data_IF_182806375575
#
_entry.id   IF_182806375575
#
_cell.length_a   1.000
_cell.length_b   1.000
_cell.length_c   1.000
_cell.angle_alpha   90.00
_cell.angle_beta   90.00
_cell.angle_gamma   90.00
#
_symmetry.space_group_name_H-M   'P 1'
#
loop_
_entity.id
_entity.type
_entity.pdbx_description
1 polymer ?
#
# COMPACT_ATOMS: atom_id res chain seq x y z
N UNK A 1 -9.65 -36.66 5.55
CA UNK A 1 -10.06 -35.60 5.76
C UNK A 1 -8.28 -34.92 5.66
N UNK A 2 -7.76 -33.87 5.32
CA UNK A 2 -8.31 -32.57 4.91
C UNK A 2 -8.62 -32.30 3.47
N UNK A 3 -9.72 -32.05 3.03
CA UNK A 3 -10.25 -30.84 1.69
C UNK A 3 -10.12 -29.78 2.24
N UNK A 4 -9.45 -28.83 1.03
CA UNK A 4 -9.87 -27.19 1.16
C UNK A 4 -8.91 -26.60 1.62
N UNK A 5 -7.93 -26.02 0.78
CA UNK A 5 -7.47 -24.96 0.73
C UNK A 5 -6.11 -24.97 -0.62
N UNK A 6 -6.23 -24.75 -2.04
CA UNK A 6 -5.38 -22.85 -1.65
C UNK A 6 -5.64 -22.83 -3.82
N UNK A 7 -6.53 -23.00 -3.58
CA UNK A 7 -7.26 -22.92 -5.66
C UNK A 7 -8.12 -21.47 -5.30
N UNK A 8 -7.54 -19.93 -5.34
CA UNK A 8 -8.23 -18.92 -5.54
C UNK A 8 -6.77 -17.99 -5.48
N UNK A 9 -5.88 -17.67 -6.57
CA UNK A 9 -5.00 -16.42 -6.41
C UNK A 9 -4.43 -15.98 -8.09
N UNK A 10 -5.44 -16.56 -8.82
CA UNK A 10 -4.95 -15.81 -10.10
C UNK A 10 -6.48 -15.14 -10.62
N UNK A 11 -6.89 -14.22 -9.91
CA UNK A 11 -8.80 -13.52 -10.70
C UNK A 11 -8.70 -11.93 -10.44
N UNK A 12 -8.01 -11.60 -11.72
CA UNK A 12 -8.23 -9.92 -12.35
C UNK A 12 -8.15 -9.10 -11.00
N UNK A 13 -7.53 -8.44 -10.88
CA UNK A 13 -7.24 -6.78 -10.25
C UNK A 13 -7.88 -5.58 -11.03
N UNK A 14 -8.65 -5.51 -11.92
CA UNK A 14 -9.15 -3.90 -11.82
C UNK A 14 -10.07 -3.62 -10.74
N UNK A 15 -9.12 -3.22 -10.13
CA UNK A 15 -9.58 -2.54 -9.10
C UNK A 15 -9.44 -1.15 -9.31
N UNK A 16 -10.48 -0.17 -9.49
CA UNK A 16 -10.45 1.34 -10.32
C UNK A 16 -9.37 2.57 -9.57
N UNK A 17 -7.71 1.34 -9.53
CA UNK A 17 -7.16 2.94 -9.89
C UNK A 17 -7.71 3.54 -10.81
N UNK A 18 -7.35 4.83 -10.90
CA UNK A 18 -6.89 5.45 -12.67
C UNK A 18 -6.69 5.20 -13.21
N UNK A 19 -6.87 5.12 -14.69
CA UNK A 19 -6.68 4.62 -15.43
C UNK A 19 -4.92 5.11 -15.94
N UNK A 20 -4.18 5.16 -15.17
CA UNK A 20 -3.09 5.99 -15.45
C UNK A 20 -2.42 5.10 -16.41
N UNK A 21 -1.89 5.58 -17.11
CA UNK A 21 -0.76 4.95 -18.39
C UNK A 21 0.06 4.03 -17.26
N UNK A 22 0.27 3.03 -18.01
CA UNK A 22 1.73 2.68 -17.00
C UNK A 22 2.75 3.20 -17.32
N UNK A 23 3.85 3.73 -16.25
CA UNK A 23 5.55 4.32 -16.88
C UNK A 23 6.47 3.05 -16.25
N UNK A 24 7.66 3.09 -17.84
CA UNK A 24 8.56 2.68 -16.72
C UNK A 24 10.13 3.89 -16.22
N UNK A 25 10.48 3.42 -15.61
CA UNK A 25 11.53 4.44 -14.82
C UNK A 25 12.42 3.88 -15.73
N UNK A 26 13.73 4.65 -16.25
CA UNK A 26 14.43 5.03 -16.99
C UNK A 26 15.97 5.29 -16.43
N UNK A 27 16.26 6.11 -15.30
CA UNK A 27 17.03 6.17 -14.12
C UNK A 27 18.04 4.90 -14.46
N UNK A 28 19.74 5.20 -14.80
CA UNK A 28 20.24 4.03 -14.59
C UNK A 28 20.40 3.16 -13.18
N UNK A 29 19.89 3.54 -12.66
CA UNK A 29 19.95 2.67 -11.38
C UNK A 29 18.87 1.72 -11.60
N UNK A 30 18.12 1.63 -12.23
CA UNK A 30 16.97 0.29 -12.71
C UNK A 30 17.98 -1.17 -13.20
N UNK A 31 18.85 -0.49 -13.75
CA UNK A 31 20.08 -1.20 -14.46
C UNK A 31 20.65 -2.05 -13.69
N UNK A 32 21.38 -0.63 -12.57
CA UNK A 32 21.85 -1.49 -11.11
C UNK A 32 21.14 -2.02 -10.17
N UNK A 33 20.10 -2.13 -10.34
CA UNK A 33 19.11 -3.04 -9.87
C UNK A 33 18.39 -4.29 -9.67
N UNK A 34 18.27 -4.20 -11.47
CA UNK A 34 17.24 -4.78 -11.62
C UNK A 34 17.86 -6.46 -11.68
N UNK A 35 17.49 -7.49 -11.11
CA UNK A 35 17.68 -8.67 -11.22
C UNK A 35 18.58 -9.15 -10.14
N UNK A 36 19.35 -8.27 -9.67
CA UNK A 36 20.59 -8.44 -8.36
C UNK A 36 20.28 -8.89 -7.07
N UNK A 37 21.13 -9.80 -6.69
CA UNK A 37 20.34 -10.38 -5.30
C UNK A 37 20.39 -9.26 -3.95
N UNK A 38 21.07 -8.02 -3.80
CA UNK A 38 21.14 -7.01 -3.26
C UNK A 38 19.88 -5.88 -3.67
N UNK A 39 19.48 -6.08 -4.52
CA UNK A 39 18.75 -5.17 -5.60
C UNK A 39 16.95 -5.43 -5.59
N UNK A 40 17.01 -5.80 -7.12
CA UNK A 40 15.06 -5.45 -6.73
C UNK A 40 15.22 -7.25 -7.67
N UNK A 41 15.02 -8.21 -6.71
CA UNK A 41 15.18 -9.76 -7.12
C UNK A 41 13.85 -9.66 -7.61
N UNK A 42 13.13 -11.42 -7.67
CA UNK A 42 12.40 -11.99 -7.68
C UNK A 42 11.52 -12.66 -6.78
N UNK A 43 12.31 -12.56 -5.23
CA UNK A 43 11.73 -12.43 -3.92
C UNK A 43 11.56 -11.08 -3.70
N UNK A 44 11.87 -9.77 -4.19
CA UNK A 44 11.66 -8.43 -3.53
C UNK A 44 10.26 -7.80 -4.28
N UNK A 45 9.84 -8.31 -6.18
CA UNK A 45 9.31 -8.44 -6.47
C UNK A 45 7.90 -9.30 -5.92
N UNK A 46 7.93 -10.24 -5.06
CA UNK A 46 6.95 -11.52 -4.38
C UNK A 46 6.13 -10.18 -3.24
N UNK A 47 7.53 -9.56 -2.36
CA UNK A 47 7.14 -8.60 -1.95
C UNK A 47 6.24 -7.06 -1.86
N UNK A 48 6.85 -6.66 -2.48
CA UNK A 48 6.29 -5.57 -3.29
C UNK A 48 5.01 -5.99 -3.88
N UNK A 49 4.49 -6.98 -4.74
CA UNK A 49 3.17 -7.19 -5.27
C UNK A 49 2.13 -7.79 -3.86
N UNK A 50 2.83 -8.37 -2.67
CA UNK A 50 2.14 -8.66 -1.42
C UNK A 50 2.06 -7.70 -0.38
N UNK A 51 2.83 -6.36 -0.77
CA UNK A 51 2.46 -5.23 -0.03
C UNK A 51 1.44 -4.80 -0.77
N UNK A 52 1.41 -4.39 -2.11
CA UNK A 52 0.51 -3.93 -3.07
C UNK A 52 -1.18 -4.36 -2.46
N UNK A 53 -1.17 -5.80 -2.54
CA UNK A 53 -2.30 -6.29 -2.07
C UNK A 53 -3.12 -5.90 -0.76
N UNK A 54 -1.96 -5.93 0.37
CA UNK A 54 -2.50 -5.96 1.29
C UNK A 54 -3.17 -4.39 1.58
N UNK A 55 -2.39 -3.16 0.99
CA UNK A 55 -2.76 -1.70 0.73
C UNK A 55 -3.78 -1.99 0.43
N UNK A 56 -4.50 -2.94 -1.06
CA UNK A 56 -6.13 -2.69 -1.30
C UNK A 56 -6.92 -3.00 -0.49
N UNK A 57 -6.60 -4.55 -0.09
CA UNK A 57 -7.46 -4.50 1.08
C UNK A 57 -7.82 -3.63 1.99
N UNK A 58 -6.76 -3.08 2.73
CA UNK A 58 -7.11 -1.92 3.19
C UNK A 58 -7.98 -0.33 3.03
N UNK A 59 -7.67 -0.20 1.47
CA UNK A 59 -8.51 0.90 1.08
C UNK A 59 -9.59 0.15 0.57
N UNK A 60 -10.21 -1.12 0.34
CA UNK A 60 -11.41 -1.64 0.13
C UNK A 60 -11.81 -2.47 -0.17
N UNK A 61 -11.03 -3.65 1.46
CA UNK A 61 -11.53 -4.39 1.60
C UNK A 61 -11.33 -5.88 1.54
N UNK A 62 -11.48 -7.17 1.96
CA UNK A 62 -11.49 -8.47 1.61
C UNK A 62 -12.75 -8.65 1.07
N UNK A 63 -12.56 -9.05 -0.04
CA UNK A 63 -14.04 -9.97 -1.14
C UNK A 63 -14.32 -10.89 0.18
N UNK A 64 -16.15 -10.79 0.86
CA UNK A 64 -16.72 -11.70 1.09
C UNK A 64 -16.52 -13.09 0.19
N UNK A 65 -16.78 -14.46 0.25
CA UNK A 65 -16.82 -15.28 -0.26
C UNK A 65 -18.25 -15.27 -0.70
N UNK A 66 -18.90 -15.46 -2.25
CA UNK A 66 -19.42 -16.29 -3.32
C UNK A 66 -20.20 -14.68 -2.66
N UNK A 67 -20.19 -13.29 -2.76
CA UNK A 67 -20.22 -11.72 -2.55
C UNK A 67 -19.94 -10.98 -3.15
N UNK A 68 -20.74 -9.83 -3.74
CA UNK A 68 -20.38 -8.74 -3.97
C UNK A 68 -19.82 -7.66 -3.03
N UNK A 69 -19.84 -8.64 -2.14
CA UNK A 69 -19.56 -7.36 -0.30
C UNK A 69 -18.29 -7.58 -0.27
N UNK A 70 -17.70 -6.62 0.21
CA UNK A 70 -16.21 -6.23 0.49
C UNK A 70 -16.23 -6.23 1.93
N UNK A 71 -15.69 -6.58 2.87
CA UNK A 71 -15.61 -6.50 4.71
C UNK A 71 -14.31 -5.82 4.82
N UNK A 72 -14.61 -4.48 5.48
CA UNK A 72 -13.39 -3.84 6.04
C UNK A 72 -12.65 -4.49 7.29
N UNK A 73 -11.37 -3.74 7.23
CA UNK A 73 -10.45 -4.38 8.11
C UNK A 73 -10.77 -3.43 9.97
N UNK A 74 -11.34 -2.02 9.64
CA UNK A 74 -11.26 -1.11 10.71
C UNK A 74 -12.76 -1.12 11.17
N UNK A 75 -12.16 -1.54 12.66
CA UNK A 75 -13.33 -1.18 13.27
C UNK A 75 -13.70 0.11 13.76
N UNK A 76 -15.68 0.70 13.47
CA UNK A 76 -15.98 1.78 13.95
C UNK A 76 -17.04 1.52 14.47
N UNK A 77 -17.73 1.74 15.50
CA UNK A 77 -19.29 1.91 15.88
C UNK A 77 -19.39 0.39 16.05
N UNK A 78 -18.54 -0.88 16.45
CA UNK A 78 -19.11 -2.28 16.48
C UNK A 78 -19.21 -2.81 15.00
N UNK A 79 -19.13 -2.31 13.75
CA UNK A 79 -19.04 -2.47 12.53
C UNK A 79 -17.36 -2.08 11.62
N UNK A 80 -17.41 -2.94 10.66
CA UNK A 80 -15.64 -3.10 10.07
C UNK A 80 -16.19 -2.47 8.79
N UNK A 81 -15.01 -1.66 8.50
CA UNK A 81 -15.12 -0.56 7.22
C UNK A 81 -13.36 -0.30 6.76
N UNK A 82 -13.43 -0.13 5.30
CA UNK A 82 -12.70 0.13 4.67
C UNK A 82 -11.85 1.24 5.00
N UNK A 83 -10.78 1.79 4.74
CA UNK A 83 -10.50 3.25 4.73
C UNK A 83 -11.09 4.15 3.81
N UNK A 84 -11.85 3.70 2.70
CA UNK A 84 -12.51 4.83 1.61
C UNK A 84 -13.43 4.89 2.63
N UNK A 85 -14.71 3.83 3.23
CA UNK A 85 -15.53 4.41 3.88
C UNK A 85 -15.41 4.97 4.86
N UNK A 86 -14.23 5.05 5.71
CA UNK A 86 -13.89 5.69 6.88
C UNK A 86 -13.57 7.51 6.35
N UNK A 87 -13.29 7.47 5.35
CA UNK A 87 -12.91 9.07 4.63
C UNK A 87 -14.17 9.06 4.80
N UNK A 88 -15.27 8.51 3.60
CA UNK A 88 -16.66 8.72 4.03
C UNK A 88 -17.41 9.26 4.79
N UNK A 89 -17.45 8.65 5.80
CA UNK A 89 -17.77 8.76 7.34
C UNK A 89 -17.12 10.23 7.62
N UNK A 90 -15.89 10.28 7.92
CA UNK A 90 -15.14 11.52 8.48
C UNK A 90 -15.22 12.66 7.41
N UNK A 91 -15.95 12.56 6.32
CA UNK A 91 -16.35 14.27 5.54
C UNK A 91 -17.46 14.45 5.97
N UNK A 92 -18.31 13.38 5.65
CA UNK A 92 -19.67 13.39 6.73
C UNK A 92 -19.98 13.96 7.91
N UNK A 93 -19.36 13.75 9.02
CA UNK A 93 -19.18 14.85 10.29
C UNK A 93 -18.53 15.47 10.32
N UNK A 94 -17.69 16.07 9.74
CA UNK A 94 -17.05 17.63 9.26
C UNK A 94 -18.26 18.21 8.72
N UNK A 95 -18.91 17.55 7.46
CA UNK A 95 -19.81 19.09 7.16
C UNK A 95 -21.25 18.88 8.01
N UNK A 96 -21.38 18.01 8.53
CA UNK A 96 -22.26 18.44 9.72
C UNK A 96 -22.04 18.63 11.30
N UNK A 97 -21.14 19.28 11.13
CA UNK A 97 -20.36 19.35 12.31
C UNK A 97 -20.91 20.38 13.63
N UNK A 98 -21.37 21.36 12.57
CA UNK A 98 -22.54 22.89 13.60
C UNK A 98 -23.55 21.97 14.00
N UNK A 99 -24.06 20.90 13.21
CA UNK A 99 -24.96 20.03 14.05
C UNK A 99 -25.32 19.36 15.25
N UNK A 100 -24.20 18.74 15.76
CA UNK A 100 -23.75 18.12 16.76
C UNK A 100 -23.24 19.04 17.77
N UNK A 101 -24.05 18.63 19.27
CA UNK A 101 -23.74 18.75 20.81
C UNK A 101 -22.09 18.69 20.49
N UNK A 102 -21.34 19.45 21.53
CA UNK A 102 -20.04 19.44 21.80
C UNK A 102 -19.46 17.73 22.18
N UNK A 103 -20.19 17.16 23.23
CA UNK A 103 -20.11 16.45 23.73
C UNK A 103 -20.36 15.10 22.88
N UNK A 104 -20.89 15.21 21.63
CA UNK A 104 -21.37 14.02 20.91
C UNK A 104 -20.14 14.20 19.37
N UNK A 105 -19.87 15.37 19.54
CA UNK A 105 -18.47 15.77 18.14
C UNK A 105 -17.35 15.33 18.92
N UNK A 106 -16.95 15.16 20.03
CA UNK A 106 -15.67 15.24 20.74
C UNK A 106 -15.67 13.09 20.44
N UNK A 107 -16.82 12.68 20.85
CA UNK A 107 -17.15 11.29 21.26
C UNK A 107 -16.79 10.48 20.08
N UNK A 108 -17.61 11.43 18.67
CA UNK A 108 -16.84 10.91 17.01
C UNK A 108 -16.03 11.06 16.92
N UNK A 109 -15.07 11.96 16.66
CA UNK A 109 -14.22 12.31 16.76
C UNK A 109 -12.74 11.19 17.39
N UNK A 110 -13.24 11.22 18.90
CA UNK A 110 -12.32 9.83 19.48
C UNK A 110 -12.32 8.47 18.83
N UNK A 111 -13.48 8.35 18.43
CA UNK A 111 -14.05 7.00 17.98
C UNK A 111 -12.83 6.74 16.17
N UNK A 112 -13.11 7.74 16.12
CA UNK A 112 -12.57 7.93 14.42
C UNK A 112 -11.00 8.17 14.27
N UNK A 113 -10.48 8.92 15.38
CA UNK A 113 -9.11 8.99 16.07
C UNK A 113 -8.58 7.51 16.31
N UNK A 114 -9.07 6.51 16.72
CA UNK A 114 -8.56 5.14 17.23
C UNK A 114 -8.80 4.36 15.66
N UNK A 115 -9.78 4.67 15.53
CA UNK A 115 -10.00 3.90 13.83
C UNK A 115 -8.76 4.36 12.75
N UNK A 116 -8.14 5.74 12.30
CA UNK A 116 -6.75 5.99 12.10
C UNK A 116 -6.20 5.03 12.61
N UNK A 117 -5.65 5.19 14.06
CA UNK A 117 -4.63 4.87 14.69
C UNK A 117 -4.37 3.58 14.41
N UNK A 118 -5.44 2.34 14.22
CA UNK A 118 -5.38 0.99 14.28
C UNK A 118 -4.95 1.04 12.45
N UNK A 119 -5.46 1.71 11.09
CA UNK A 119 -5.37 1.93 9.83
C UNK A 119 -3.86 2.23 9.83
N UNK A 120 -3.18 3.18 10.49
CA UNK A 120 -1.81 3.56 10.35
C UNK A 120 -1.22 2.47 10.95
N UNK A 121 -1.45 1.57 12.19
CA UNK A 121 -0.56 0.47 12.86
C UNK A 121 -0.50 -0.89 11.50
N UNK A 122 -1.89 -1.12 11.45
CA UNK A 122 -1.70 -1.82 10.08
C UNK A 122 -0.78 -1.79 9.12
N UNK A 123 -0.90 -0.58 8.14
CA UNK A 123 -0.36 -0.31 7.31
C UNK A 123 1.53 -0.07 7.62
N UNK A 124 1.98 0.31 8.63
CA UNK A 124 3.37 -0.21 9.55
C UNK A 124 3.47 -1.51 9.16
N UNK A 125 2.94 -2.08 9.91
CA UNK A 125 3.03 -3.93 10.06
C UNK A 125 3.01 -4.31 8.69
N UNK A 126 2.40 -4.12 7.48
CA UNK A 126 2.05 -3.95 6.60
C UNK A 126 3.81 -4.11 5.60
N UNK A 127 4.38 -3.21 6.50
CA UNK A 127 5.53 -2.26 4.98
C UNK A 127 6.76 -2.81 5.67
N UNK A 128 6.93 -2.86 7.34
CA UNK A 128 8.11 -3.63 7.64
C UNK A 128 8.62 -4.00 7.57
N UNK A 129 8.14 -5.69 7.52
CA UNK A 129 9.07 -6.69 6.61
C UNK A 129 9.64 -6.30 5.41
N UNK A 130 9.20 -5.57 4.54
CA UNK A 130 9.98 -5.03 2.95
C UNK A 130 11.02 -3.96 3.69
N UNK A 131 10.91 -2.89 4.47
CA UNK A 131 11.70 -1.86 4.60
C UNK A 131 13.35 -2.71 5.33
N UNK A 132 13.20 -3.75 6.15
CA UNK A 132 13.81 -4.34 6.45
C UNK A 132 14.87 -4.48 4.86
N UNK A 133 14.53 -4.85 4.50
CA UNK A 133 15.02 -5.79 3.03
C UNK A 133 15.88 -4.27 2.21
N UNK A 134 15.16 -3.53 2.44
CA UNK A 134 15.33 -2.49 1.76
C UNK A 134 16.38 -1.48 2.22
N UNK A 135 17.41 -2.05 3.33
CA UNK A 135 18.16 -1.19 3.99
C UNK A 135 19.03 -1.39 3.15
N UNK A 136 20.08 -0.11 2.73
CA UNK A 136 21.26 0.27 2.45
C UNK A 136 21.23 0.58 0.94
N UNK A 137 19.91 0.28 0.49
CA UNK A 137 19.12 0.72 -0.77
C UNK A 137 18.28 2.00 -1.16
N UNK A 138 18.15 2.79 0.08
CA UNK A 138 17.69 4.25 0.44
C UNK A 138 18.19 5.17 -0.47
N UNK A 139 19.54 5.44 -0.71
CA UNK A 139 19.66 6.59 -2.05
C UNK A 139 19.35 6.46 -3.36
N UNK A 140 19.34 4.32 -3.89
CA UNK A 140 18.81 4.39 -5.02
C UNK A 140 17.34 4.53 -5.13
N UNK A 141 16.71 4.02 -4.17
CA UNK A 141 14.96 4.05 -3.95
C UNK A 141 14.46 5.70 -3.75
N UNK A 142 15.83 6.70 -2.92
CA UNK A 142 14.60 7.74 -3.15
C UNK A 142 14.75 8.49 -5.21
N UNK A 143 16.00 8.15 -5.71
CA UNK A 143 16.36 8.45 -7.02
C UNK A 143 14.79 8.07 -7.97
N UNK A 144 14.52 6.68 -7.62
CA UNK A 144 13.32 6.05 -8.41
C UNK A 144 11.70 6.91 -7.89
N UNK A 145 12.33 7.55 -6.57
CA UNK A 145 10.60 8.20 -6.63
C UNK A 145 10.54 9.54 -6.83
N UNK A 146 12.07 10.24 -7.22
CA UNK A 146 12.18 11.42 -7.40
C UNK A 146 11.50 11.48 -9.13
N UNK A 147 12.25 10.44 -9.91
CA UNK A 147 11.55 10.13 -11.25
C UNK A 147 10.22 9.57 -11.37
N UNK A 148 9.79 8.88 -10.48
CA UNK A 148 8.32 8.83 -10.51
C UNK A 148 7.18 9.88 -10.41
N UNK A 149 8.10 10.30 -9.71
CA UNK A 149 7.10 11.74 -8.86
C UNK A 149 6.94 12.32 -10.05
N UNK A 150 8.03 12.66 -10.50
CA UNK A 150 8.56 14.13 -12.13
C UNK A 150 7.50 13.51 -13.22
N UNK A 151 7.24 12.25 -13.30
CA UNK A 151 6.56 11.15 -14.67
C UNK A 151 5.17 11.28 -14.03
N UNK A 152 4.78 11.18 -13.08
CA UNK A 152 3.72 11.03 -12.28
C UNK A 152 2.84 12.75 -11.90
N UNK A 153 3.43 13.57 -12.36
CA UNK A 153 3.12 15.20 -11.91
C UNK A 153 3.06 15.03 -10.56
N UNK A 154 3.47 14.09 -9.61
CA UNK A 154 3.35 14.02 -7.86
C UNK A 154 4.40 14.70 -6.70
N UNK A 155 5.01 15.58 -7.31
CA UNK A 155 6.13 16.32 -7.20
C UNK A 155 5.78 16.97 -5.12
N UNK A 156 4.54 16.91 -4.87
CA UNK A 156 3.98 17.04 -3.63
C UNK A 156 3.57 15.89 -3.28
N UNK A 157 3.98 14.56 -3.56
CA UNK A 157 3.41 13.58 -2.85
C UNK A 157 4.27 13.12 -0.85
N UNK A 158 3.16 13.02 -0.29
CA UNK A 158 4.10 12.31 0.58
C UNK A 158 4.82 11.30 0.83
N UNK A 159 4.51 10.41 -0.09
CA UNK A 159 5.60 9.16 -0.69
C UNK A 159 7.15 9.41 -0.65
N UNK A 160 7.47 10.93 -1.65
CA UNK A 160 8.76 11.48 -2.05
C UNK A 160 8.97 11.98 -0.43
N UNK A 161 8.27 13.07 0.24
CA UNK A 161 8.84 13.60 1.29
C UNK A 161 9.28 12.18 2.41
N UNK A 162 8.71 11.24 2.37
CA UNK A 162 8.76 10.19 3.07
C UNK A 162 10.24 9.47 2.66
N UNK A 163 10.70 8.96 1.48
CA UNK A 163 11.77 8.75 0.64
C UNK A 163 12.70 9.19 1.72
N UNK A 164 12.53 11.05 1.49
CA UNK A 164 13.69 11.56 1.50
C UNK A 164 14.32 11.74 2.83
N UNK A 165 13.40 11.91 3.53
CA UNK A 165 13.51 11.44 5.09
C UNK A 165 14.91 10.82 5.64
N UNK A 166 15.43 10.63 6.87
CA UNK A 166 16.37 10.04 7.02
C UNK A 166 16.02 8.41 7.57
N UNK A 167 17.42 7.67 7.22
CA UNK A 167 17.21 5.94 7.49
C UNK A 167 16.95 5.92 9.03
N UNK A 168 15.82 5.25 9.16
CA UNK A 168 15.09 4.75 10.44
C UNK A 168 14.45 5.85 11.01
N UNK A 169 14.30 6.73 10.48
CA UNK A 169 12.84 7.70 10.62
C UNK A 169 11.63 7.83 9.96
N UNK A 170 11.78 7.02 9.11
CA UNK A 170 10.80 6.78 7.69
C UNK A 170 9.10 6.62 8.66
N UNK A 171 9.15 6.00 9.72
CA UNK A 171 7.92 5.52 10.04
C UNK A 171 7.32 7.14 11.18
N UNK A 172 8.19 6.98 12.29
CA UNK A 172 7.80 8.74 13.18
C UNK A 172 7.30 9.70 11.73
N UNK A 173 8.32 9.57 10.92
CA UNK A 173 7.48 10.87 9.57
C UNK A 173 6.34 10.59 9.24
N UNK A 174 6.17 9.41 8.80
CA UNK A 174 4.85 9.00 8.57
C UNK A 174 3.75 9.12 9.58
N UNK A 175 3.71 8.66 10.73
CA UNK A 175 2.99 8.68 11.65
C UNK A 175 2.73 10.00 11.83
N UNK A 176 3.55 10.82 11.57
CA UNK A 176 3.41 12.26 12.04
C UNK A 176 2.45 13.18 10.79
N UNK A 177 2.71 12.57 9.41
CA UNK A 177 1.84 13.41 8.10
C UNK A 177 0.66 12.61 7.85
N UNK A 178 0.48 11.09 8.52
CA UNK A 178 -0.76 10.40 7.90
C UNK A 178 -1.98 11.30 9.17
N UNK A 179 -2.39 12.61 9.09
CA UNK A 179 -2.82 13.14 10.31
C UNK A 179 -4.79 12.77 9.75
N UNK A 180 -4.89 12.25 8.58
CA UNK A 180 -6.45 11.66 8.73
C UNK A 180 -6.31 10.64 7.37
N UNK A 181 -7.95 10.22 7.07
CA UNK A 181 -7.84 8.95 6.86
C UNK A 181 -7.49 9.34 5.03
N UNK A 182 -7.80 10.54 4.54
CA UNK A 182 -6.74 10.97 2.93
C UNK A 182 -5.69 10.89 3.08
N UNK A 183 -5.17 11.28 3.93
CA UNK A 183 -3.86 11.50 4.08
C UNK A 183 -2.84 10.16 3.73
N UNK A 184 -3.67 9.36 4.75
CA UNK A 184 -3.06 7.95 4.40
C UNK A 184 -3.38 7.15 3.12
N UNK A 185 -4.87 7.10 2.82
CA UNK A 185 -4.77 6.97 1.44
C UNK A 185 -4.28 7.57 0.24
N UNK A 186 -4.30 8.42 0.27
CA UNK A 186 -2.77 9.17 -0.73
C UNK A 186 -1.75 8.82 -0.93
N UNK A 187 -1.22 8.20 0.37
CA UNK A 187 0.09 8.12 0.28
C UNK A 187 0.32 6.81 0.30
N UNK A 188 -0.63 5.84 0.53
CA UNK A 188 -0.94 4.42 -0.13
C UNK A 188 -0.98 3.95 -1.57
N UNK A 189 -1.67 5.43 -2.16
CA UNK A 189 -2.18 4.96 -3.52
C UNK A 189 -0.82 5.32 -4.05
N UNK A 190 0.10 6.25 -3.93
CA UNK A 190 1.02 6.72 -4.26
C UNK A 190 2.21 5.57 -4.29
N UNK A 191 2.32 4.66 -3.35
CA UNK A 191 3.10 3.66 -3.03
C UNK A 191 2.64 2.77 -3.82
N UNK A 192 1.43 2.33 -3.93
CA UNK A 192 0.92 1.13 -5.00
C UNK A 192 1.45 1.72 -6.28
N UNK A 193 1.22 2.70 -6.79
CA UNK A 193 1.53 2.93 -8.36
C UNK A 193 2.37 2.92 -8.26
N UNK A 194 3.74 3.65 -7.25
CA UNK A 194 5.50 3.65 -7.73
C UNK A 194 6.05 1.92 -7.69
N UNK A 195 5.48 1.19 -6.89
CA UNK A 195 5.53 -0.40 -6.79
C UNK A 195 5.38 -0.94 -8.12
N UNK A 196 4.08 -0.73 -8.76
CA UNK A 196 3.48 -1.43 -9.82
C UNK A 196 4.22 -0.59 -10.84
N UNK A 197 4.96 0.89 -11.12
CA UNK A 197 5.80 0.89 -12.07
C UNK A 197 7.09 0.52 -11.59
N UNK A 198 7.68 0.63 -10.83
CA UNK A 198 8.93 -0.15 -10.11
C UNK A 198 9.10 -1.80 -10.88
N UNK A 199 8.13 -2.20 -10.46
CA UNK A 199 7.81 -3.93 -11.03
C UNK A 199 8.35 -3.77 -12.48
N UNK A 200 7.69 -3.30 -13.13
CA UNK A 200 7.26 -2.94 -14.47
C UNK A 200 8.70 -2.83 -14.97
N UNK A 201 9.31 -1.92 -14.58
CA UNK A 201 11.17 -1.38 -15.12
C UNK A 201 11.49 -2.51 -14.92
N UNK A 202 11.43 -3.56 -13.77
CA UNK A 202 12.60 -4.68 -13.51
C UNK A 202 12.12 -5.37 -14.07
N UNK A 203 12.42 -6.05 -15.31
CA UNK A 203 12.30 -7.07 -16.17
C UNK A 203 12.93 -8.45 -15.81
N UNK A 204 13.47 -8.21 -15.71
CA UNK A 204 14.96 -9.21 -14.90
C UNK A 204 14.37 -10.07 -13.36
N UNK A 205 13.76 -9.14 -12.69
CA UNK A 205 13.58 -9.56 -11.53
C UNK A 205 12.05 -10.04 -11.45
N UNK A 206 11.31 -9.56 -12.38
CA UNK A 206 9.72 -10.14 -12.85
C UNK A 206 10.25 -11.76 -13.29
N UNK A 207 11.19 -12.03 -14.64
CA UNK A 207 11.68 -13.01 -14.59
C UNK A 207 11.91 -14.32 -13.86
N UNK A 208 12.58 -13.87 -12.61
CA UNK A 208 13.37 -14.51 -11.26
C UNK A 208 11.88 -14.85 -10.66
N UNK A 209 10.69 -13.54 -10.29
CA UNK A 209 9.56 -14.32 -9.38
C UNK A 209 8.87 -14.99 -10.19
N UNK A 210 8.43 -15.12 -11.94
CA UNK A 210 7.99 -15.99 -12.14
C UNK A 210 8.40 -17.28 -12.13
N UNK A 211 9.68 -17.73 -12.67
CA UNK A 211 10.48 -18.87 -11.64
C UNK A 211 10.01 -19.84 -10.52
N UNK A 212 10.40 -18.62 -9.44
CA UNK A 212 10.29 -19.09 -7.85
C UNK A 212 8.66 -19.25 -7.91
N UNK A 213 7.76 -18.43 -8.47
CA UNK A 213 6.76 -19.08 -8.46
C UNK A 213 5.82 -20.82 -9.10
N UNK A 214 6.37 -20.41 -10.00
CA UNK A 214 6.54 -22.20 -10.84
C UNK A 214 7.06 -23.07 -9.91
N UNK A 215 8.67 -22.88 -9.33
CA UNK A 215 8.76 -24.14 -8.70
C UNK A 215 7.65 -24.30 -7.16
N UNK A 216 7.47 -23.21 -6.90
CA UNK A 216 6.75 -22.84 -5.54
C UNK A 216 5.10 -24.03 -5.91
N UNK A 217 4.73 -24.02 -7.20
CA UNK A 217 3.57 -24.39 -7.45
C UNK A 217 3.58 -26.10 -8.04
N UNK A 218 4.89 -26.19 -8.20
CA UNK A 218 5.42 -27.38 -8.46
C UNK A 218 5.50 -28.22 -7.03
N UNK A 219 5.81 -27.87 -6.40
CA UNK A 219 6.57 -28.34 -4.95
C UNK A 219 4.87 -28.73 -4.48
N UNK A 220 3.60 -28.03 -4.45
CA UNK A 220 2.28 -28.33 -3.58
C UNK A 220 1.61 -29.49 -4.60
N UNK A 221 2.16 -30.17 -6.04
CA UNK A 221 1.57 -31.06 -6.51
C UNK A 221 1.95 -32.45 -5.90
#
# INVERSE_FOLDING_TARGET
MKKTLFIFMVFFFTVAQSKQEPICLTSPVIEFLDGKSWGVNGEAVGYMRQVGLNIIKMQYGTPQKDSKVRIGLFEYDGKQYTLKELIAIAREYAEKAASYSIQEYEKIRAKLKTALSAAIEYFINTIEPFMGQANGAKKQVVILIEEWAEKRNRQNSELLHWAETEEGKEFDVFKKNAKNFEALDDFCTDLVCFLGDLMRSCPKANKQFEKLKDEFLAQQR
#
